data_IF_717416774863
#
_entry.id   IF_717416774863
#
_cell.length_a   1.000
_cell.length_b   1.000
_cell.length_c   1.000
_cell.angle_alpha   90.00
_cell.angle_beta   90.00
_cell.angle_gamma   90.00
#
_symmetry.space_group_name_H-M   'P 1'
#
loop_
_entity.id
_entity.type
_entity.pdbx_description
1 polymer ?
#
# COMPACT_ATOMS: atom_id res chain seq x y z
N UNK A 1 64.85 7.45 -74.96
CA UNK A 1 63.34 7.26 -74.57
C UNK A 1 63.56 7.12 -73.04
N UNK A 2 62.60 7.60 -71.96
CA UNK A 2 62.76 8.21 -70.53
C UNK A 2 62.44 6.52 -69.66
N UNK A 3 63.28 6.03 -68.88
CA UNK A 3 63.46 4.61 -68.27
C UNK A 3 62.14 4.58 -67.31
N UNK A 4 61.53 3.49 -67.70
CA UNK A 4 60.25 3.05 -67.10
C UNK A 4 60.73 2.65 -65.77
N UNK A 5 59.65 3.41 -64.78
CA UNK A 5 59.97 2.89 -63.04
C UNK A 5 59.09 2.59 -62.76
N UNK A 6 58.49 0.94 -62.14
CA UNK A 6 57.61 0.60 -62.15
C UNK A 6 56.89 1.23 -60.62
N UNK A 7 55.31 1.53 -60.27
CA UNK A 7 54.59 1.85 -59.40
C UNK A 7 54.16 1.00 -58.53
N UNK A 8 55.23 1.13 -57.39
CA UNK A 8 54.53 0.71 -55.95
C UNK A 8 53.68 0.98 -55.25
N UNK A 9 52.80 0.56 -54.96
CA UNK A 9 51.22 0.83 -54.33
C UNK A 9 51.55 0.42 -53.14
N UNK A 10 51.42 1.73 -52.14
CA UNK A 10 51.66 1.23 -50.23
C UNK A 10 49.99 1.65 -50.03
N UNK A 11 50.10 0.35 -49.75
CA UNK A 11 48.38 0.44 -48.36
C UNK A 11 48.85 0.70 -47.19
N UNK A 12 48.23 1.82 -46.92
CA UNK A 12 48.21 1.98 -45.23
C UNK A 12 46.98 2.18 -44.64
N UNK A 13 47.13 1.24 -43.47
CA UNK A 13 45.53 1.24 -42.50
C UNK A 13 45.50 2.18 -41.71
N UNK A 14 44.49 3.26 -41.74
CA UNK A 14 44.43 4.47 -40.77
C UNK A 14 43.80 4.07 -39.83
N UNK A 15 43.86 4.42 -38.17
CA UNK A 15 43.44 4.04 -37.25
C UNK A 15 42.24 4.55 -37.20
N UNK A 16 41.24 3.99 -36.59
CA UNK A 16 39.77 4.42 -36.34
C UNK A 16 39.36 5.02 -35.56
N UNK A 17 38.47 6.07 -36.36
CA UNK A 17 38.00 7.26 -35.92
C UNK A 17 37.60 6.63 -34.30
N UNK A 18 37.86 8.21 -33.14
CA UNK A 18 37.13 8.10 -31.99
C UNK A 18 35.78 7.83 -31.94
N UNK A 19 35.14 7.24 -31.48
CA UNK A 19 33.54 6.90 -30.94
C UNK A 19 33.24 8.27 -30.70
N UNK A 20 32.08 8.10 -30.90
CA UNK A 20 31.73 9.81 -30.66
C UNK A 20 31.54 9.71 -29.02
N UNK A 21 31.34 10.97 -28.24
CA UNK A 21 30.52 10.85 -26.69
C UNK A 21 28.92 10.54 -26.73
N UNK A 22 28.72 9.17 -26.06
CA UNK A 22 27.33 9.03 -25.89
C UNK A 22 26.72 10.16 -25.19
N UNK A 23 25.17 10.57 -25.95
CA UNK A 23 24.69 11.28 -24.98
C UNK A 23 24.03 10.68 -23.57
N UNK A 24 24.10 10.97 -22.51
CA UNK A 24 23.65 10.66 -21.29
C UNK A 24 22.50 11.61 -20.90
N UNK A 25 20.55 11.09 -21.30
CA UNK A 25 19.83 11.83 -20.88
C UNK A 25 19.45 11.69 -19.75
N UNK A 26 19.77 12.56 -19.07
CA UNK A 26 19.26 12.21 -17.79
C UNK A 26 17.79 13.03 -17.02
N UNK A 27 17.22 12.32 -16.83
CA UNK A 27 15.92 12.72 -16.56
C UNK A 27 15.72 13.34 -15.37
N UNK A 28 15.04 14.17 -15.90
CA UNK A 28 14.75 15.41 -14.30
C UNK A 28 13.80 15.16 -13.54
N UNK A 29 13.89 15.05 -12.39
CA UNK A 29 12.53 14.97 -11.53
C UNK A 29 11.61 16.37 -11.62
N UNK A 30 10.53 16.27 -11.67
CA UNK A 30 9.59 17.63 -11.58
C UNK A 30 10.04 18.47 -10.40
N UNK A 31 9.75 19.93 -10.37
CA UNK A 31 10.51 20.46 -9.26
C UNK A 31 9.23 20.08 -8.16
N UNK A 32 9.47 19.65 -7.15
CA UNK A 32 8.78 20.19 -5.58
C UNK A 32 8.41 21.17 -5.80
N UNK A 33 6.49 20.60 -4.95
CA UNK A 33 5.76 21.29 -5.17
C UNK A 33 5.64 23.13 -4.19
N UNK A 34 5.19 24.08 -4.50
CA UNK A 34 5.44 25.38 -3.18
C UNK A 34 5.39 24.85 -1.55
N UNK A 35 5.73 25.21 -1.15
CA UNK A 35 5.64 25.20 0.26
C UNK A 35 4.83 26.18 0.83
N UNK A 36 3.71 24.98 1.52
CA UNK A 36 2.28 25.86 2.21
C UNK A 36 2.30 27.51 2.73
N UNK A 37 1.66 28.16 2.78
CA UNK A 37 1.73 29.95 3.05
C UNK A 37 1.17 29.10 4.44
N UNK A 38 1.93 30.19 5.17
CA UNK A 38 1.98 29.89 6.61
C UNK A 38 0.73 30.74 7.11
N UNK A 39 -0.15 30.54 7.47
CA UNK A 39 -2.14 30.46 8.10
C UNK A 39 -2.13 30.72 9.49
N UNK A 40 -2.04 32.36 9.66
CA UNK A 40 -2.09 32.65 11.45
C UNK A 40 -3.34 33.13 11.77
N UNK A 41 -3.53 32.75 12.44
CA UNK A 41 -5.08 31.80 13.16
C UNK A 41 -4.83 33.08 14.41
N UNK A 42 -5.50 34.08 14.29
CA UNK A 42 -5.77 34.96 15.56
C UNK A 42 -6.66 34.66 15.88
N UNK A 43 -6.56 33.57 17.94
CA UNK A 43 -7.59 33.29 18.45
C UNK A 43 -7.43 34.32 19.62
N UNK A 44 -8.25 35.15 19.15
CA UNK A 44 -8.76 36.03 20.70
C UNK A 44 -8.48 35.79 22.39
N UNK A 45 -7.82 36.30 22.62
CA UNK A 45 -7.17 35.65 24.17
C UNK A 45 -8.07 36.38 25.05
N UNK A 46 -9.26 35.76 25.83
CA UNK A 46 -9.97 36.35 26.61
C UNK A 46 -9.54 37.78 27.24
N UNK A 47 -10.39 38.90 27.33
CA UNK A 47 -9.78 39.86 28.43
C UNK A 47 -9.93 39.52 29.39
N UNK A 48 -9.31 38.50 30.36
CA UNK A 48 -9.46 38.53 31.72
C UNK A 48 -7.98 38.85 32.43
N UNK A 49 -8.06 38.81 33.34
CA UNK A 49 -6.41 38.82 34.43
C UNK A 49 -5.63 37.34 33.85
N UNK A 50 -4.55 37.75 33.25
CA UNK A 50 -3.94 36.44 32.66
C UNK A 50 -3.41 35.49 33.65
N UNK A 51 -3.70 34.11 34.20
CA UNK A 51 -2.83 33.15 34.56
C UNK A 51 -2.00 33.29 34.32
N UNK A 52 -0.75 33.46 35.56
CA UNK A 52 0.88 33.57 35.36
C UNK A 52 1.08 32.29 34.69
N UNK A 53 1.66 32.50 33.51
CA UNK A 53 1.96 30.89 32.58
C UNK A 53 3.03 30.47 33.45
N UNK A 54 2.67 29.36 33.81
CA UNK A 54 3.92 28.60 33.96
C UNK A 54 5.27 28.18 33.12
N UNK A 55 5.68 28.81 33.39
CA UNK A 55 7.52 28.99 32.51
C UNK A 55 7.79 27.25 32.75
N UNK A 56 7.54 26.64 31.68
CA UNK A 56 8.06 25.27 31.98
C UNK A 56 9.42 25.31 31.43
N UNK A 57 10.54 25.23 32.04
CA UNK A 57 11.94 25.22 31.95
C UNK A 57 12.09 23.63 31.33
N UNK A 58 12.00 23.22 29.97
CA UNK A 58 11.99 22.37 29.14
C UNK A 58 14.16 22.15 29.03
N UNK A 59 14.58 21.67 29.34
CA UNK A 59 16.50 21.56 29.10
C UNK A 59 15.87 20.47 28.04
N UNK A 60 16.91 20.93 26.83
CA UNK A 60 17.27 19.81 25.97
C UNK A 60 17.57 18.61 26.11
N UNK A 61 17.50 17.51 25.51
CA UNK A 61 18.20 16.59 25.56
C UNK A 61 19.69 16.60 25.61
N UNK A 62 20.83 15.92 26.40
CA UNK A 62 21.79 15.42 26.19
C UNK A 62 22.69 15.56 24.28
N UNK A 63 23.85 16.07 23.78
CA UNK A 63 24.35 15.84 22.75
C UNK A 63 24.21 14.44 22.56
N UNK A 64 24.05 13.62 21.69
CA UNK A 64 24.03 12.91 21.26
C UNK A 64 24.79 12.52 20.68
N UNK A 65 25.89 11.58 21.08
CA UNK A 65 26.99 11.00 20.06
C UNK A 65 26.51 10.77 19.05
N UNK A 66 27.32 11.51 17.42
CA UNK A 66 26.99 10.53 16.87
C UNK A 66 28.15 9.20 16.80
N UNK A 67 27.69 8.10 16.19
CA UNK A 67 27.88 7.08 15.51
C UNK A 67 28.84 7.42 14.56
N UNK A 68 30.05 7.50 14.10
CA UNK A 68 30.82 7.39 12.90
C UNK A 68 30.28 6.46 11.78
N UNK A 69 29.97 7.10 10.53
CA UNK A 69 29.37 6.28 9.51
C UNK A 69 30.29 5.13 9.21
N UNK A 70 29.46 3.54 9.20
CA UNK A 70 30.58 2.84 8.99
C UNK A 70 30.01 2.35 7.76
N UNK A 71 31.28 1.88 6.52
CA UNK A 71 31.36 2.10 5.13
C UNK A 71 30.79 0.55 5.32
N UNK A 72 29.45 -0.47 5.41
CA UNK A 72 29.11 -1.70 5.43
C UNK A 72 28.76 -1.68 3.98
N UNK A 73 28.86 -2.48 3.34
CA UNK A 73 29.00 -2.43 2.17
C UNK A 73 26.87 -3.33 1.90
N UNK A 74 26.04 -2.73 1.12
CA UNK A 74 24.81 -3.24 1.42
C UNK A 74 24.71 -4.15 0.00
N UNK A 75 24.61 -5.80 0.57
CA UNK A 75 24.12 -6.76 -0.52
C UNK A 75 22.96 -6.30 -0.70
N UNK A 76 22.44 -6.39 -1.48
CA UNK A 76 20.69 -6.25 -2.06
C UNK A 76 20.35 -7.72 -2.45
N UNK A 77 19.47 -8.73 -1.85
CA UNK A 77 19.55 -10.09 -1.92
C UNK A 77 18.24 -9.87 -3.19
N UNK A 78 17.95 -10.77 -4.10
CA UNK A 78 16.49 -11.18 -5.02
C UNK A 78 15.24 -10.65 -3.69
N UNK A 79 14.30 -9.75 -4.35
CA UNK A 79 13.08 -9.61 -4.03
C UNK A 79 12.13 -10.96 -3.44
N UNK A 80 12.34 -11.12 -2.40
CA UNK A 80 10.85 -12.65 -1.86
C UNK A 80 9.83 -11.88 -1.87
N UNK A 81 8.96 -12.24 -3.27
CA UNK A 81 7.55 -11.85 -3.48
C UNK A 81 6.74 -13.01 -2.59
N UNK A 82 6.02 -12.49 -1.51
CA UNK A 82 4.85 -13.28 -0.91
C UNK A 82 3.64 -12.98 -1.56
N UNK A 83 2.85 -13.91 -2.26
CA UNK A 83 1.35 -13.54 -2.23
C UNK A 83 0.67 -14.16 -1.12
N UNK A 84 -0.07 -13.47 -0.49
CA UNK A 84 -1.19 -12.91 0.49
C UNK A 84 -2.53 -13.17 0.11
N UNK A 85 -3.14 -13.83 0.44
CA UNK A 85 -4.56 -13.70 0.11
C UNK A 85 -5.30 -12.99 1.25
N UNK A 86 -5.63 -11.73 1.14
CA UNK A 86 -5.73 -11.08 2.49
C UNK A 86 -7.68 -10.73 2.44
N UNK A 87 -9.00 -11.49 3.23
CA UNK A 87 -10.10 -11.42 3.28
C UNK A 87 -9.75 -9.90 3.79
N UNK A 88 -10.62 -8.93 3.37
CA UNK A 88 -11.07 -8.06 4.39
C UNK A 88 -12.85 -8.04 4.88
N UNK A 89 -13.06 -7.91 6.28
CA UNK A 89 -14.41 -8.64 6.30
C UNK A 89 -14.81 -6.74 6.26
N UNK A 90 -15.09 -6.20 4.67
CA UNK A 90 -16.05 -4.73 4.83
C UNK A 90 -16.78 -4.39 5.54
N UNK A 91 -17.26 -5.03 6.90
CA UNK A 91 -17.81 -4.93 7.74
C UNK A 91 -19.72 -5.58 7.36
N UNK A 92 -20.18 -5.74 8.65
CA UNK A 92 -21.65 -5.68 8.41
C UNK A 92 -22.32 -4.69 8.92
N UNK A 93 -22.86 -3.83 8.02
CA UNK A 93 -24.03 -3.06 8.23
C UNK A 93 -25.65 -3.32 9.06
N UNK A 94 -25.76 -2.76 10.07
CA UNK A 94 -27.45 -2.66 10.31
C UNK A 94 -28.31 -2.28 9.37
N UNK A 95 -29.28 -3.39 8.97
CA UNK A 95 -30.07 -2.65 7.34
C UNK A 95 -31.57 -3.99 8.35
N UNK A 96 -32.44 -2.76 7.88
CA UNK A 96 -33.43 -3.35 7.98
C UNK A 96 -33.64 -4.32 6.60
N UNK A 97 -34.28 -5.65 6.87
CA UNK A 97 -34.44 -6.85 5.94
C UNK A 97 -35.36 -5.92 4.80
N UNK A 98 -36.26 -5.59 5.06
CA UNK A 98 -37.40 -5.54 4.01
C UNK A 98 -36.58 -4.33 2.86
N UNK A 99 -35.94 -3.51 3.88
CA UNK A 99 -35.84 -2.64 2.93
C UNK A 99 -34.07 -2.76 2.16
N UNK A 100 -33.52 -4.12 2.58
CA UNK A 100 -32.70 -4.65 1.65
C UNK A 100 -33.03 -5.16 0.49
N UNK A 101 -34.39 -6.05 1.18
CA UNK A 101 -34.71 -6.99 0.11
C UNK A 101 -35.19 -5.96 -1.17
N UNK A 102 -35.81 -4.89 -0.90
CA UNK A 102 -36.71 -4.30 -1.99
C UNK A 102 -35.28 -3.50 -2.68
N UNK A 103 -34.32 -2.88 -1.91
CA UNK A 103 -33.41 -2.49 -3.02
C UNK A 103 -32.55 -3.90 -3.84
N UNK A 104 -31.63 -5.20 -3.30
CA UNK A 104 -31.18 -5.80 -3.50
C UNK A 104 -31.46 -6.95 -4.01
N UNK A 105 -33.00 -7.30 -3.93
CA UNK A 105 -33.46 -8.86 -4.00
C UNK A 105 -33.75 -9.22 -5.38
N UNK A 106 -33.53 -8.51 -6.44
CA UNK A 106 -32.97 -8.89 -7.81
C UNK A 106 -31.73 -9.61 -7.69
N UNK A 107 -30.81 -9.03 -7.33
CA UNK A 107 -29.12 -9.03 -7.83
C UNK A 107 -28.65 -10.07 -6.52
N UNK A 108 -29.67 -10.61 -5.33
CA UNK A 108 -29.23 -11.87 -4.60
C UNK A 108 -28.92 -12.80 -5.36
N UNK A 109 -27.90 -13.65 -4.92
CA UNK A 109 -27.70 -14.86 -5.43
C UNK A 109 -28.42 -16.26 -4.40
N UNK A 110 -28.63 -17.24 -5.27
CA UNK A 110 -29.40 -17.68 -4.35
C UNK A 110 -28.57 -18.84 -3.71
N UNK A 111 -28.75 -19.67 -2.76
CA UNK A 111 -27.30 -20.05 -2.05
C UNK A 111 -26.50 -20.98 -2.05
N UNK A 112 -26.96 -21.71 -2.92
CA UNK A 112 -26.20 -23.00 -3.90
C UNK A 112 -25.63 -21.86 -4.88
N UNK A 113 -26.37 -21.34 -5.63
CA UNK A 113 -25.47 -20.39 -6.46
C UNK A 113 -24.27 -19.78 -6.02
N UNK A 114 -24.57 -19.35 -4.85
CA UNK A 114 -23.41 -18.49 -4.18
C UNK A 114 -21.91 -19.47 -3.85
N UNK A 115 -22.51 -20.93 -3.17
CA UNK A 115 -21.45 -22.03 -2.96
C UNK A 115 -20.43 -22.37 -3.87
N UNK A 116 -21.46 -22.11 -5.49
CA UNK A 116 -20.95 -23.23 -6.58
C UNK A 116 -19.92 -21.58 -6.93
N UNK A 117 -20.27 -20.78 -6.99
CA UNK A 117 -19.34 -19.67 -7.45
C UNK A 117 -18.08 -18.87 -6.58
N UNK A 118 -18.15 -19.28 -5.39
CA UNK A 118 -17.76 -19.22 -4.17
C UNK A 118 -16.18 -20.40 -4.59
N UNK A 119 -17.07 -21.48 -4.64
CA UNK A 119 -15.97 -23.05 -5.34
C UNK A 119 -15.23 -22.57 -6.41
N UNK A 120 -15.64 -22.43 -7.38
CA UNK A 120 -15.40 -21.46 -8.75
C UNK A 120 -13.90 -20.70 -8.51
N UNK A 121 -14.02 -19.66 -7.53
CA UNK A 121 -13.52 -18.59 -7.36
C UNK A 121 -12.18 -19.13 -6.25
N UNK A 122 -11.97 -20.64 -5.99
CA UNK A 122 -10.80 -21.02 -5.41
C UNK A 122 -10.81 -21.03 -3.51
N UNK A 123 -12.17 -20.53 -3.17
CA UNK A 123 -12.28 -20.74 -1.81
C UNK A 123 -12.79 -22.09 -1.75
N UNK A 124 -12.37 -22.66 -0.50
CA UNK A 124 -11.73 -23.65 -0.30
C UNK A 124 -12.63 -23.80 1.09
N UNK A 125 -13.08 -22.97 2.32
CA UNK A 125 -13.18 -22.69 3.63
C UNK A 125 -15.12 -23.35 2.90
N UNK A 126 -15.03 -24.47 4.72
CA UNK A 126 -16.59 -24.91 4.14
C UNK A 126 -17.41 -24.37 4.26
N UNK A 127 -18.48 -23.52 3.67
CA UNK A 127 -19.55 -22.61 3.62
C UNK A 127 -20.42 -23.95 2.95
N UNK A 128 -21.06 -24.34 4.50
CA UNK A 128 -22.27 -24.98 4.49
C UNK A 128 -23.20 -24.39 4.55
N UNK A 129 -24.26 -24.25 3.01
CA UNK A 129 -25.35 -23.63 2.96
C UNK A 129 -26.04 -23.75 4.16
N UNK A 130 -26.57 -22.65 4.85
CA UNK A 130 -27.77 -22.82 5.81
C UNK A 130 -28.51 -23.44 5.63
N UNK A 131 -28.89 -24.87 6.27
CA UNK A 131 -29.68 -25.30 5.97
C UNK A 131 -31.12 -24.87 6.70
N UNK A 132 -31.95 -24.40 5.93
CA UNK A 132 -33.55 -23.96 6.10
C UNK A 132 -33.95 -24.40 7.03
N UNK A 133 -33.51 -24.30 8.44
CA UNK A 133 -34.62 -24.56 9.20
C UNK A 133 -35.71 -23.44 9.35
N UNK A 134 -36.71 -23.95 9.11
CA UNK A 134 -38.08 -22.89 8.55
C UNK A 134 -38.73 -22.91 10.36
N UNK A 135 -37.32 -22.53 11.10
CA UNK A 135 -37.83 -21.97 12.29
C UNK A 135 -38.02 -20.36 12.21
N UNK A 136 -39.75 -20.26 12.57
CA UNK A 136 -40.54 -19.11 12.36
C UNK A 136 -40.00 -18.21 13.89
N UNK A 137 -38.68 -17.21 13.49
CA UNK A 137 -37.94 -16.32 14.10
C UNK A 137 -39.27 -15.30 14.82
N UNK A 138 -40.16 -15.74 15.84
CA UNK A 138 -40.42 -14.76 16.95
C UNK A 138 -39.54 -14.27 17.33
N UNK A 139 -39.59 -12.95 16.80
CA UNK A 139 -38.25 -11.59 16.96
C UNK A 139 -39.00 -11.09 18.18
N UNK A 140 -39.15 -12.01 19.68
CA UNK A 140 -38.85 -10.91 20.77
C UNK A 140 -38.31 -10.16 20.90
N UNK A 141 -38.05 -8.94 20.97
CA UNK A 141 -37.84 -7.64 21.05
C UNK A 141 -37.13 -7.90 22.87
N UNK A 142 -36.14 -7.99 22.52
CA UNK A 142 -35.47 -8.19 23.84
C UNK A 142 -34.12 -8.46 24.05
N UNK A 143 -32.64 -7.72 24.61
CA UNK A 143 -31.66 -8.31 24.46
C UNK A 143 -30.66 -8.29 23.00
N UNK A 144 -29.53 -7.21 23.11
CA UNK A 144 -28.66 -7.39 21.55
C UNK A 144 -28.34 -8.80 22.00
N UNK A 145 -28.24 -9.50 20.49
CA UNK A 145 -27.39 -10.63 20.22
C UNK A 145 -25.79 -10.33 19.88
N UNK A 146 -25.23 -10.44 21.16
CA UNK A 146 -24.01 -9.88 21.11
C UNK A 146 -23.38 -11.32 20.51
N UNK A 147 -22.71 -10.42 19.40
CA UNK A 147 -21.78 -11.79 18.25
C UNK A 147 -20.97 -11.77 19.58
N UNK A 148 -20.10 -13.29 19.82
CA UNK A 148 -19.63 -13.30 20.92
C UNK A 148 -18.09 -13.29 20.11
N UNK A 149 -17.30 -12.20 19.59
CA UNK A 149 -15.96 -12.65 18.53
C UNK A 149 -15.11 -13.63 19.48
N UNK A 150 -15.13 -14.82 19.13
CA UNK A 150 -14.19 -15.80 19.43
C UNK A 150 -13.70 -15.64 17.99
N UNK A 151 -12.02 -15.12 18.87
CA UNK A 151 -10.82 -14.93 18.06
C UNK A 151 -9.69 -15.85 18.46
N UNK A 152 -10.58 -17.34 18.01
CA UNK A 152 -10.13 -18.15 17.87
C UNK A 152 -10.05 -19.02 16.33
N UNK A 153 -9.15 -17.99 15.56
CA UNK A 153 -8.42 -18.72 14.75
C UNK A 153 -7.17 -18.80 15.12
N UNK A 154 -7.22 -20.46 15.66
CA UNK A 154 -5.76 -21.35 15.88
C UNK A 154 -4.73 -20.95 15.29
N UNK A 155 -3.67 -20.29 15.50
CA UNK A 155 -2.63 -20.76 14.78
C UNK A 155 -1.92 -22.22 15.77
N UNK A 156 -2.60 -23.57 14.38
CA UNK A 156 -1.83 -24.23 14.58
C UNK A 156 -1.63 -24.84 12.91
N UNK A 157 -1.26 -24.24 12.74
CA UNK A 157 0.41 -25.10 12.26
C UNK A 157 1.13 -24.14 11.39
N UNK A 158 2.83 -24.24 11.36
CA UNK A 158 4.00 -23.40 10.92
C UNK A 158 4.15 -22.50 11.42
#
# INVERSE_FOLDING_TARGET
>A
PPKYIPSETIIRTLPALPVPPRSVVIERFPPPPEKPRDIIIERWIPYGPQPERRTIIEHAPPAREYQPPSNTPTIYSAAETRVVRKFNNLGVTQEDPESYRSRYGSSLLDSVTLVQQARNAGVIEDISPLARSSSSYTITCGYPVYFDRSNDIIYKDY
#
